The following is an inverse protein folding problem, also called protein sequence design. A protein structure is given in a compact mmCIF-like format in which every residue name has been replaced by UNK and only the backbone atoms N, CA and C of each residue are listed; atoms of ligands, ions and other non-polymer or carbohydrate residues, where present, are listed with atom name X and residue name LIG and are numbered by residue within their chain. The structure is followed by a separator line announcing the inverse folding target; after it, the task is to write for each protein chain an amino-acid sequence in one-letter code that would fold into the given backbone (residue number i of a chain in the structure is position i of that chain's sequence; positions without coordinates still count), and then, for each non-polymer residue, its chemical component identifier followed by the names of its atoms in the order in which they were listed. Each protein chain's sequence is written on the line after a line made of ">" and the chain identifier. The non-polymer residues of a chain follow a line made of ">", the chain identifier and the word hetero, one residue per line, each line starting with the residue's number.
data_IF_536343889282
#
_entry.id   IF_536343889282
#
_cell.length_a   1.000
_cell.length_b   1.000
_cell.length_c   1.000
_cell.angle_alpha   90.00
_cell.angle_beta   90.00
_cell.angle_gamma   90.00
#
_symmetry.space_group_name_H-M   'P 1'
#
loop_
_entity.id
_entity.type
_entity.pdbx_description
1 polymer ?
#
# COMPACT_ATOMS: atom_id res chain seq x y z
N UNK A 1 -30.51 -42.97 -31.89
CA UNK A 1 -29.44 -42.11 -32.77
C UNK A 1 -28.45 -42.80 -31.65
N UNK A 2 -26.84 -43.44 -32.79
CA UNK A 2 -25.85 -43.53 -31.91
C UNK A 2 -24.84 -42.43 -32.01
N UNK A 3 -24.82 -41.85 -30.88
CA UNK A 3 -23.96 -40.92 -31.00
C UNK A 3 -22.46 -41.75 -30.45
N UNK A 4 -21.35 -41.82 -31.51
CA UNK A 4 -20.06 -42.15 -30.90
C UNK A 4 -19.32 -41.01 -31.60
N UNK A 5 -18.23 -41.18 -30.37
CA UNK A 5 -17.26 -40.39 -30.23
C UNK A 5 -16.27 -40.53 -31.24
N UNK A 6 -15.91 -39.93 -32.60
CA UNK A 6 -15.45 -39.71 -33.79
C UNK A 6 -13.63 -39.52 -33.09
N UNK A 7 -12.00 -40.97 -33.43
CA UNK A 7 -11.59 -40.70 -32.41
C UNK A 7 -10.13 -40.83 -33.92
N UNK A 8 -10.68 -41.20 -34.93
CA UNK A 8 -9.90 -41.76 -35.96
C UNK A 8 -10.62 -41.74 -37.16
N UNK A 9 -10.00 -41.49 -38.92
CA UNK A 9 -9.99 -41.20 -40.00
C UNK A 9 -10.54 -42.93 -40.20
N UNK A 10 -11.59 -43.63 -40.21
CA UNK A 10 -11.85 -44.93 -40.36
C UNK A 10 -13.82 -44.98 -40.62
N UNK A 11 -14.11 -43.50 -41.61
CA UNK A 11 -14.95 -43.64 -41.94
C UNK A 11 -15.39 -43.77 -43.64
N UNK A 12 -15.76 -44.84 -44.42
CA UNK A 12 -15.47 -45.08 -45.46
C UNK A 12 -17.19 -43.99 -45.88
N UNK A 13 -17.96 -43.66 -45.93
CA UNK A 13 -18.82 -42.71 -46.33
C UNK A 13 -18.57 -41.58 -46.08
N UNK A 14 -18.95 -40.61 -47.58
CA UNK A 14 -18.63 -39.35 -47.65
C UNK A 14 -19.89 -38.57 -46.70
N UNK A 15 -19.59 -37.60 -46.00
CA UNK A 15 -20.29 -36.96 -44.87
C UNK A 15 -19.21 -35.82 -43.96
N UNK A 16 -20.26 -35.19 -43.64
CA UNK A 16 -19.38 -34.00 -42.79
C UNK A 16 -19.37 -34.54 -41.37
N UNK A 17 -18.33 -35.08 -40.65
CA UNK A 17 -17.71 -35.81 -39.43
C UNK A 17 -17.01 -34.47 -38.62
N UNK A 18 -18.08 -33.92 -37.41
CA UNK A 18 -17.81 -32.64 -36.34
C UNK A 18 -17.32 -33.44 -35.30
N UNK A 19 -15.84 -32.78 -34.65
CA UNK A 19 -16.24 -34.23 -33.28
C UNK A 19 -15.88 -32.67 -32.89
N UNK A 20 -16.81 -32.49 -31.83
CA UNK A 20 -17.05 -31.24 -30.88
C UNK A 20 -16.48 -32.05 -29.64
N UNK A 21 -14.99 -31.37 -29.42
CA UNK A 21 -14.33 -31.69 -28.30
C UNK A 21 -14.79 -30.45 -27.08
N UNK A 22 -14.94 -30.81 -25.98
CA UNK A 22 -15.62 -29.90 -25.33
C UNK A 22 -14.06 -29.71 -24.47
N UNK A 23 -13.43 -28.69 -24.58
CA UNK A 23 -12.14 -28.23 -24.19
C UNK A 23 -13.26 -28.03 -22.39
N UNK A 24 -12.84 -29.02 -21.56
CA UNK A 24 -13.25 -28.54 -20.27
C UNK A 24 -12.91 -26.94 -20.05
N UNK A 25 -13.11 -25.77 -20.16
CA UNK A 25 -12.84 -24.59 -19.62
C UNK A 25 -11.71 -24.85 -18.88
N UNK A 26 -10.42 -24.22 -18.71
CA UNK A 26 -9.76 -24.56 -17.73
C UNK A 26 -10.37 -23.94 -16.48
N UNK A 27 -10.31 -24.34 -15.34
CA UNK A 27 -11.29 -23.58 -14.29
C UNK A 27 -10.97 -22.30 -14.69
N UNK A 28 -11.74 -21.32 -15.15
CA UNK A 28 -11.47 -19.85 -15.06
C UNK A 28 -10.70 -19.45 -13.78
N UNK A 29 -9.69 -19.62 -13.21
CA UNK A 29 -9.55 -19.12 -12.04
C UNK A 29 -9.94 -17.45 -11.95
N UNK A 30 -11.02 -17.64 -10.60
CA UNK A 30 -11.64 -16.29 -10.53
C UNK A 30 -10.30 -15.63 -9.99
N UNK A 31 -10.11 -14.92 -11.20
CA UNK A 31 -8.76 -13.77 -10.46
C UNK A 31 -9.07 -13.30 -9.47
N UNK A 32 -7.89 -13.01 -8.40
CA UNK A 32 -8.46 -12.39 -7.32
C UNK A 32 -9.19 -11.03 -7.48
N UNK A 33 -10.45 -11.72 -6.88
CA UNK A 33 -11.36 -10.57 -6.79
C UNK A 33 -11.78 -9.70 -5.82
N UNK A 34 -11.99 -7.92 -5.61
CA UNK A 34 -11.72 -7.27 -4.86
C UNK A 34 -10.66 -6.76 -4.49
N UNK A 35 -10.19 -6.32 -5.77
CA UNK A 35 -8.74 -5.39 -5.45
C UNK A 35 -9.00 -4.01 -5.27
N UNK A 36 -8.95 -3.48 -4.09
CA UNK A 36 -8.96 -2.30 -4.43
C UNK A 36 -7.68 -0.47 -4.36
N UNK A 37 -8.47 0.57 -4.83
CA UNK A 37 -7.04 1.17 -4.83
C UNK A 37 -7.07 2.59 -4.28
N UNK A 38 -5.93 3.00 -3.71
CA UNK A 38 -6.42 3.85 -3.15
C UNK A 38 -5.16 5.11 -2.88
N UNK A 39 -4.76 6.16 -2.84
CA UNK A 39 -4.28 7.34 -2.68
C UNK A 39 -4.37 8.21 -1.50
N UNK A 40 -3.41 8.25 -0.56
CA UNK A 40 -3.58 8.91 0.63
C UNK A 40 -2.24 9.58 1.24
N UNK A 41 -2.74 10.18 1.63
CA UNK A 41 -1.76 11.08 2.45
C UNK A 41 -1.36 10.48 3.66
N UNK A 42 0.20 10.41 3.71
CA UNK A 42 1.02 9.56 4.87
C UNK A 42 2.08 10.06 5.38
N UNK A 43 2.79 10.14 6.65
CA UNK A 43 3.65 10.78 6.83
C UNK A 43 5.01 10.10 6.95
N UNK A 44 4.98 8.58 6.78
CA UNK A 44 5.70 7.69 6.08
C UNK A 44 5.18 6.80 4.60
N UNK A 45 6.39 6.10 4.19
CA UNK A 45 6.36 5.18 3.42
C UNK A 45 6.79 5.63 2.31
N UNK A 46 6.74 4.60 1.43
CA UNK A 46 7.59 5.59 -0.14
C UNK A 46 6.73 6.02 -0.84
N UNK A 47 6.92 7.08 -1.62
CA UNK A 47 6.00 7.79 -2.29
C UNK A 47 6.42 7.76 -3.71
N UNK A 48 5.17 8.36 -4.48
CA UNK A 48 4.79 8.31 -5.73
C UNK A 48 5.23 6.70 -6.75
N UNK A 49 4.89 5.63 -5.65
CA UNK A 49 4.82 4.31 -6.45
C UNK A 49 3.23 3.55 -5.45
N UNK A 50 3.25 2.74 -6.30
CA UNK A 50 1.96 1.81 -5.92
C UNK A 50 2.56 0.70 -5.43
N UNK A 51 2.46 0.79 -3.98
CA UNK A 51 2.18 -0.51 -3.25
C UNK A 51 1.17 -1.65 -3.13
N UNK A 52 1.18 -2.74 -3.50
CA UNK A 52 0.07 -3.94 -2.88
C UNK A 52 0.49 -4.51 -1.55
N UNK A 53 -0.55 -4.26 -0.92
CA UNK A 53 -0.54 -4.65 0.34
C UNK A 53 -1.86 -5.77 0.20
N UNK A 54 -1.62 -7.05 0.81
CA UNK A 54 -2.54 -8.40 0.76
C UNK A 54 -2.89 -8.17 2.40
N UNK A 55 -4.25 -8.72 2.06
CA UNK A 55 -4.88 -9.06 3.41
C UNK A 55 -4.22 -10.40 4.18
N UNK A 56 -3.45 -9.88 5.26
CA UNK A 56 -2.57 -10.70 6.32
C UNK A 56 -1.16 -9.66 6.71
N UNK A 57 -0.61 -8.81 5.28
CA UNK A 57 0.19 -8.57 5.68
C UNK A 57 0.86 -7.19 6.54
N UNK A 58 1.99 -7.70 6.85
CA UNK A 58 2.24 -6.12 7.79
C UNK A 58 2.93 -5.27 6.99
N UNK A 59 1.93 -4.08 7.17
CA UNK A 59 1.83 -2.78 6.59
C UNK A 59 2.68 -1.81 7.41
N UNK A 60 2.77 -1.87 7.90
CA UNK A 60 3.10 -1.30 9.17
C UNK A 60 4.97 -0.44 8.82
N UNK A 61 5.31 -0.62 8.41
CA UNK A 61 7.00 -0.51 7.84
C UNK A 61 6.27 0.86 6.56
N UNK A 62 5.45 0.31 5.71
CA UNK A 62 5.01 0.99 4.81
C UNK A 62 4.26 2.23 5.17
N UNK A 63 3.45 2.36 5.98
CA UNK A 63 2.56 3.30 6.44
C UNK A 63 2.93 4.45 7.96
N UNK A 64 4.42 3.53 8.46
CA UNK A 64 4.60 4.07 9.93
C UNK A 64 3.98 4.11 11.17
N UNK A 65 2.66 3.18 10.76
CA UNK A 65 1.54 2.67 12.21
C UNK A 65 1.52 1.85 11.98
N UNK A 66 1.50 1.18 13.20
CA UNK A 66 0.84 -0.36 13.26
C UNK A 66 -0.86 -0.42 13.29
N UNK A 67 -1.21 -1.43 12.91
CA UNK A 67 -2.49 -2.21 12.86
C UNK A 67 -3.70 -1.51 13.77
N UNK A 68 -2.87 -1.15 15.13
CA UNK A 68 -4.23 -0.71 15.86
C UNK A 68 -4.06 0.55 15.86
N UNK A 69 -3.25 1.58 15.47
CA UNK A 69 -3.26 2.88 15.51
C UNK A 69 -4.14 3.80 14.64
N UNK A 70 -4.80 4.71 14.98
CA UNK A 70 -5.99 5.56 14.43
C UNK A 70 -5.44 5.73 12.89
N UNK A 71 -4.42 6.21 12.86
CA UNK A 71 -3.98 6.64 10.90
C UNK A 71 -4.45 5.62 10.26
N UNK A 72 -4.04 3.70 10.85
CA UNK A 72 -3.77 2.80 10.16
C UNK A 72 -5.33 2.41 10.12
N UNK A 73 -6.63 2.76 10.17
CA UNK A 73 -7.76 2.18 10.63
C UNK A 73 -8.28 2.47 9.26
N UNK A 74 -7.96 3.34 8.05
CA UNK A 74 -8.37 2.71 6.70
C UNK A 74 -7.99 1.60 6.42
N UNK A 75 -6.73 1.15 5.97
CA UNK A 75 -6.51 0.19 5.77
C UNK A 75 -7.17 -1.17 6.76
N UNK A 76 -7.03 -0.98 8.14
CA UNK A 76 -7.62 -2.17 8.75
C UNK A 76 -9.21 -2.35 8.60
N UNK A 77 -10.21 -1.55 8.39
CA UNK A 77 -11.14 -1.74 8.44
C UNK A 77 -11.83 -2.05 7.10
N UNK A 78 -10.93 -1.37 6.06
CA UNK A 78 -10.81 -2.08 4.64
C UNK A 78 -10.70 -3.48 4.08
N UNK A 79 -9.88 -4.06 5.30
CA UNK A 79 -9.43 -5.57 5.30
C UNK A 79 -10.48 -6.12 5.84
N UNK A 80 -11.23 -6.16 7.07
CA UNK A 80 -11.98 -6.67 7.89
C UNK A 80 -12.67 -7.07 7.10
N UNK A 81 -13.89 -6.27 5.53
CA UNK A 81 -14.85 -7.14 5.48
C UNK A 81 -16.39 -6.78 6.59
N UNK A 82 -17.08 -7.48 5.84
CA UNK A 82 -18.56 -7.64 6.52
C UNK A 82 -19.19 -8.57 6.84
N UNK A 83 -19.90 -9.24 7.62
CA UNK A 83 -20.95 -10.64 8.10
C UNK A 83 -21.15 -11.61 6.98
N UNK A 84 -21.47 -10.40 5.54
CA UNK A 84 -21.98 -10.83 4.18
C UNK A 84 -20.87 -11.23 3.05
N UNK A 85 -19.96 -10.47 3.25
CA UNK A 85 -18.70 -10.49 1.93
C UNK A 85 -17.39 -10.23 2.97
N UNK A 86 -16.23 -11.18 2.70
CA UNK A 86 -14.75 -10.62 2.84
C UNK A 86 -14.38 -9.37 2.09
N UNK A 87 -13.44 -8.69 3.11
CA UNK A 87 -12.55 -7.59 2.54
C UNK A 87 -11.81 -7.64 1.58
N UNK A 88 -11.22 -6.80 0.63
CA UNK A 88 -10.53 -7.33 -0.64
C UNK A 88 -9.23 -8.37 -0.44
N UNK A 89 -8.95 -8.52 -1.59
CA UNK A 89 -7.76 -9.18 -1.05
C UNK A 89 -6.24 -8.76 -1.37
N UNK A 90 -6.55 -7.49 -1.71
CA UNK A 90 -5.71 -6.96 -2.11
C UNK A 90 -5.81 -5.32 -2.10
N UNK A 91 -4.68 -4.59 -1.73
CA UNK A 91 -4.90 -2.93 -1.69
C UNK A 91 -3.98 -2.71 -2.48
N UNK A 92 -4.24 -1.66 -3.27
CA UNK A 92 -3.14 -1.35 -4.38
C UNK A 92 -3.15 0.62 -3.41
N UNK A 93 -2.31 0.68 -2.47
CA UNK A 93 -1.70 1.71 -1.89
C UNK A 93 -0.92 3.14 -2.67
N UNK A 94 -1.34 4.11 -2.87
CA UNK A 94 0.01 5.05 -3.54
C UNK A 94 -0.22 6.12 -2.08
N UNK A 95 0.74 6.19 -1.44
CA UNK A 95 1.62 7.14 -1.02
C UNK A 95 1.44 8.89 -2.24
N UNK A 96 1.05 9.86 -1.77
CA UNK A 96 0.77 11.00 -2.72
C UNK A 96 1.89 12.26 -2.33
N UNK A 97 2.83 12.24 -3.16
CA UNK A 97 4.06 13.14 -3.01
C UNK A 97 3.49 14.33 -2.76
N UNK A 98 4.65 14.66 -1.56
CA UNK A 98 4.60 15.97 -1.04
C UNK A 98 5.54 16.79 -1.40
N UNK A 99 5.43 17.95 -2.04
CA UNK A 99 5.74 19.23 -2.85
C UNK A 99 6.83 19.36 -1.34
N UNK A 100 8.44 19.76 -1.55
CA UNK A 100 9.19 20.01 -0.25
C UNK A 100 9.11 18.83 0.82
N UNK A 101 9.16 17.50 0.65
CA UNK A 101 9.13 16.27 1.81
C UNK A 101 10.38 16.38 1.69
N UNK A 102 10.58 15.92 3.46
CA UNK A 102 11.89 15.86 3.67
C UNK A 102 12.13 14.68 4.47
N UNK A 103 13.10 14.02 4.38
CA UNK A 103 13.67 12.73 5.60
C UNK A 103 14.30 13.21 6.88
N UNK A 104 13.73 12.39 7.50
CA UNK A 104 14.42 12.96 9.21
C UNK A 104 15.60 12.11 9.24
N UNK A 105 16.83 12.64 9.81
CA UNK A 105 17.77 12.49 10.05
C UNK A 105 18.55 12.84 11.19
N UNK A 106 19.85 12.19 11.70
CA UNK A 106 20.22 12.21 13.14
C UNK A 106 21.75 11.91 12.58
N UNK A 107 22.92 12.03 13.30
CA UNK A 107 23.96 11.90 14.12
C UNK A 107 24.23 11.45 15.28
N UNK A 108 24.42 10.08 15.88
CA UNK A 108 24.67 9.41 16.87
C UNK A 108 25.78 8.49 16.72
N UNK A 109 26.87 8.23 18.04
CA UNK A 109 28.00 7.21 18.04
C UNK A 109 28.76 6.97 16.64
N UNK A 110 28.76 8.55 15.71
CA UNK A 110 29.75 8.19 14.76
C UNK A 110 28.82 7.87 13.32
N UNK A 111 27.89 7.44 13.73
CA UNK A 111 26.62 7.04 12.62
C UNK A 111 25.82 8.21 12.48
N UNK A 112 25.36 8.33 10.78
CA UNK A 112 24.67 8.88 10.52
C UNK A 112 23.22 7.77 9.93
N UNK A 113 22.42 9.00 10.22
CA UNK A 113 21.19 8.34 10.49
C UNK A 113 20.38 8.59 9.26
N UNK A 114 19.73 8.02 8.67
CA UNK A 114 18.69 8.72 7.55
C UNK A 114 17.29 7.91 7.61
N UNK A 115 16.11 8.44 7.97
CA UNK A 115 14.90 7.49 7.41
C UNK A 115 14.70 7.30 6.00
N UNK A 116 14.38 5.89 6.20
CA UNK A 116 14.37 5.32 4.49
C UNK A 116 13.01 6.66 4.16
N UNK A 117 12.39 6.43 4.27
CA UNK A 117 11.12 7.93 3.66
C UNK A 117 11.07 8.57 3.95
N UNK A 118 10.62 10.29 3.51
CA UNK A 118 10.40 11.27 3.85
C UNK A 118 9.37 11.59 4.87
N UNK A 119 8.71 12.41 5.55
CA UNK A 119 8.02 12.62 6.21
C UNK A 119 7.93 13.16 8.07
N UNK A 120 7.43 13.48 8.20
CA UNK A 120 6.88 13.55 9.49
C UNK A 120 7.12 12.42 10.63
N UNK A 121 6.98 11.69 10.80
CA UNK A 121 6.74 10.20 11.19
C UNK A 121 8.36 10.05 11.53
N UNK A 122 9.02 10.13 10.40
CA UNK A 122 10.57 10.23 10.48
C UNK A 122 10.79 10.85 11.69
N UNK A 123 10.83 11.54 12.26
CA UNK A 123 11.12 12.26 13.79
C UNK A 123 10.77 11.50 14.47
N UNK A 124 9.72 10.36 14.91
CA UNK A 124 9.62 9.80 15.96
C UNK A 124 10.65 8.29 15.98
N UNK A 125 11.72 8.19 14.67
CA UNK A 125 12.27 6.82 14.75
C UNK A 125 13.36 7.35 16.02
N UNK A 126 13.69 6.74 17.02
CA UNK A 126 14.35 6.85 18.10
C UNK A 126 15.87 5.52 17.79
N UNK A 127 17.08 5.86 17.67
CA UNK A 127 18.08 5.15 17.68
C UNK A 127 19.15 5.18 19.08
N UNK A 128 19.38 4.04 19.57
CA UNK A 128 20.20 3.59 20.71
C UNK A 128 21.58 3.00 20.31
N UNK A 129 22.44 3.43 21.01
CA UNK A 129 24.09 2.34 20.30
C UNK A 129 24.40 2.40 21.88
N UNK A 130 24.66 1.23 22.46
CA UNK A 130 24.94 0.68 23.59
C UNK A 130 26.41 -0.11 23.66
N UNK A 131 27.09 -0.30 24.06
CA UNK A 131 28.06 -1.78 23.82
C UNK A 131 27.72 -2.95 24.78
N UNK A 132 28.23 -3.89 23.74
CA UNK A 132 27.67 -5.48 23.56
C UNK A 132 28.34 -5.72 24.95
N UNK A 133 27.30 -6.37 26.44
CA UNK A 133 27.65 -6.94 27.31
C UNK A 133 28.68 -8.08 27.16
N UNK A 134 28.23 -8.37 26.69
CA UNK A 134 29.12 -9.91 25.66
C UNK A 134 30.72 -10.08 25.06
N UNK A 135 30.53 -8.55 24.80
CA UNK A 135 32.00 -8.78 23.56
C UNK A 135 32.43 -7.20 23.13
N UNK A 136 33.61 -6.99 24.24
CA UNK A 136 34.06 -5.63 24.61
C UNK A 136 34.53 -5.69 22.54
N UNK A 137 34.19 -4.19 22.39
CA UNK A 137 34.36 -3.76 20.97
C UNK A 137 33.83 -3.72 20.45
N UNK A 138 32.26 -4.38 20.25
CA UNK A 138 30.91 -4.37 19.70
C UNK A 138 30.07 -3.51 20.48
N UNK A 139 29.24 -3.34 19.52
CA UNK A 139 28.06 -2.17 19.84
C UNK A 139 27.01 -2.99 19.09
N UNK A 140 25.63 -3.02 20.22
CA UNK A 140 24.70 -2.69 19.35
C UNK A 140 23.71 -1.75 19.39
N UNK A 141 23.27 -1.68 18.13
CA UNK A 141 22.30 -0.59 17.10
C UNK A 141 20.68 -0.72 17.14
N UNK A 142 20.15 -0.22 17.97
CA UNK A 142 18.76 -0.08 18.06
C UNK A 142 17.87 0.88 17.50
N UNK A 143 16.80 0.33 16.52
CA UNK A 143 16.37 1.06 15.64
C UNK A 143 14.62 0.73 16.54
N UNK A 144 14.10 1.98 17.24
CA UNK A 144 13.25 2.09 18.12
C UNK A 144 12.06 2.89 17.86
N UNK A 145 10.69 2.63 17.22
CA UNK A 145 9.42 3.35 17.35
C UNK A 145 8.52 2.92 18.18
N UNK A 146 7.38 4.12 18.41
CA UNK A 146 6.55 3.99 19.49
C UNK A 146 7.28 3.09 20.95
N UNK A 147 8.61 3.46 21.47
CA UNK A 147 9.07 3.15 22.38
C UNK A 147 9.43 1.17 22.52
N UNK A 148 8.97 0.68 21.19
CA UNK A 148 9.31 -0.95 20.38
C UNK A 148 10.35 -0.88 19.62
N UNK A 149 11.48 -1.89 20.01
CA UNK A 149 12.42 -1.55 19.38
C UNK A 149 11.99 -2.52 18.15
N UNK A 150 12.17 -1.87 16.75
CA UNK A 150 12.08 -2.56 15.37
C UNK A 150 13.15 -3.30 14.90
N UNK A 151 14.00 -3.39 15.16
CA UNK A 151 15.72 -3.62 14.16
C UNK A 151 16.66 -3.78 15.56
N UNK A 152 17.68 -4.60 15.92
CA UNK A 152 18.49 -4.38 16.13
C UNK A 152 19.96 -5.04 15.57
N UNK A 153 21.22 -4.26 15.62
CA UNK A 153 21.78 -4.64 14.99
C UNK A 153 23.58 -4.76 16.03
N UNK A 154 23.95 -5.67 15.86
CA UNK A 154 25.78 -5.46 16.67
C UNK A 154 26.65 -5.87 15.66
N UNK A 155 27.57 -4.14 15.62
CA UNK A 155 28.80 -4.45 14.73
C UNK A 155 29.69 -3.62 15.10
N UNK A 156 30.94 -4.19 14.78
CA UNK A 156 32.20 -3.37 15.41
C UNK A 156 32.61 -2.50 14.57
N UNK A 157 32.03 -1.83 13.50
CA UNK A 157 32.49 -0.89 12.38
C UNK A 157 30.67 -0.48 11.18
N UNK A 158 31.11 0.94 11.58
CA UNK A 158 29.31 1.38 10.23
C UNK A 158 28.79 0.40 9.20
N UNK A 159 30.35 0.15 8.48
CA UNK A 159 30.18 -0.63 7.30
C UNK A 159 29.28 -2.00 7.19
N UNK A 160 29.35 -2.45 8.54
CA UNK A 160 28.99 -3.26 8.74
C UNK A 160 27.07 -3.57 8.95
N UNK A 161 26.39 -1.90 9.08
CA UNK A 161 25.02 -1.90 9.59
C UNK A 161 24.45 -2.09 8.25
N UNK A 162 23.30 -2.61 8.04
CA UNK A 162 22.32 -2.73 7.49
C UNK A 162 21.14 -1.86 7.08
N UNK A 163 21.08 -1.14 6.07
CA UNK A 163 19.48 -0.30 6.24
C UNK A 163 18.30 -1.58 6.07
N UNK A 164 17.53 -0.99 7.02
CA UNK A 164 16.01 -1.91 7.83
C UNK A 164 14.98 -1.02 7.01
N UNK A 165 14.06 -1.61 7.54
CA UNK A 165 12.39 -0.87 6.76
C UNK A 165 12.36 0.64 7.37
N UNK A 166 12.87 0.79 8.27
CA UNK A 166 12.88 2.33 9.08
C UNK A 166 14.08 3.10 8.59
N UNK A 167 15.02 2.58 8.71
CA UNK A 167 16.39 3.71 8.34
C UNK A 167 17.51 2.98 7.37
N UNK A 168 18.48 3.99 6.75
CA UNK A 168 19.40 3.93 6.19
C UNK A 168 20.53 4.33 7.17
N UNK A 169 21.62 3.71 7.14
CA UNK A 169 23.17 3.73 8.18
C UNK A 169 24.16 4.37 7.13
N UNK A 170 24.87 5.41 7.26
CA UNK A 170 26.10 6.03 7.06
C UNK A 170 27.00 6.23 8.04
N UNK A 171 28.61 6.61 7.64
CA UNK A 171 29.28 7.35 8.74
C UNK A 171 30.76 6.73 7.90
N UNK A 172 31.69 7.43 8.03
CA UNK A 172 33.40 7.38 8.20
C UNK A 172 33.80 6.78 9.84
N UNK A 173 33.33 7.15 10.41
CA UNK A 173 33.66 7.65 11.66
C UNK A 173 33.84 6.17 12.58
N UNK A 174 34.40 6.30 13.43
CA UNK A 174 34.46 5.11 14.52
C UNK A 174 32.94 5.11 15.50
N UNK A 175 32.85 3.50 15.63
CA UNK A 175 31.32 3.35 16.42
C UNK A 175 31.66 3.68 17.68
N UNK A 176 30.71 4.69 18.39
CA UNK A 176 30.83 4.74 20.24
C UNK A 176 29.54 5.16 20.51
N UNK A 177 29.06 4.00 21.99
CA UNK A 177 28.35 4.45 22.74
C UNK A 177 27.62 5.67 22.91
N UNK A 178 26.67 5.81 22.91
CA UNK A 178 25.74 7.04 22.94
C UNK A 178 24.39 7.10 23.71
N UNK A 179 24.15 7.79 24.15
CA UNK A 179 22.49 7.88 24.66
C UNK A 179 21.56 8.20 23.55
N UNK A 180 20.55 7.36 23.33
CA UNK A 180 19.83 7.06 22.07
C UNK A 180 19.10 8.57 22.04
N UNK A 181 18.73 9.09 20.39
CA UNK A 181 17.87 10.44 19.99
C UNK A 181 16.94 9.70 18.98
N UNK A 182 16.03 10.64 19.09
CA UNK A 182 15.03 11.01 17.89
C UNK A 182 15.90 11.42 16.70
N UNK A 183 15.19 11.03 15.64
CA UNK A 183 15.77 11.46 14.45
C UNK A 183 14.63 12.98 14.30
N UNK A 184 15.33 14.09 13.29
CA UNK A 184 14.99 15.23 13.51
C UNK A 184 14.40 15.79 11.70
N UNK A 185 14.10 16.95 11.37
CA UNK A 185 14.02 17.46 10.19
C UNK A 185 13.24 16.93 8.78
N UNK A 186 12.22 15.76 9.28
CA UNK A 186 11.60 14.90 8.60
C UNK A 186 10.29 16.24 8.62
N UNK A 187 10.06 15.72 6.91
CA UNK A 187 8.42 16.63 6.62
C UNK A 187 7.77 16.06 5.82
N UNK A 188 5.98 16.16 5.64
CA UNK A 188 5.76 15.90 4.68
C UNK A 188 5.31 16.41 3.77
N UNK A 189 5.62 17.59 3.68
CA UNK A 189 5.69 18.15 2.17
C UNK A 189 4.19 19.01 2.17
N UNK A 190 3.70 19.70 1.36
CA UNK A 190 2.30 20.13 0.34
C UNK A 190 1.92 19.22 -0.32
N UNK A 191 0.33 18.41 -0.23
CA UNK A 191 0.26 18.02 -1.57
C UNK A 191 -0.47 19.26 -2.15
N UNK A 192 -0.34 18.27 -3.20
CA UNK A 192 -0.89 19.10 -4.70
C UNK A 192 -2.12 18.25 -5.44
N UNK A 193 -2.59 18.85 -5.95
CA UNK A 193 -3.89 17.93 -7.08
C UNK A 193 -3.38 17.69 -8.12
N UNK A 194 -2.13 17.42 -8.91
CA UNK A 194 -1.46 17.18 -9.54
C UNK A 194 -1.17 15.58 -9.16
N UNK A 195 -0.56 15.40 -7.84
CA UNK A 195 -0.68 14.15 -7.56
C UNK A 195 -1.38 12.96 -7.29
N UNK A 196 -2.54 13.38 -7.40
CA UNK A 196 -3.56 12.95 -7.90
C UNK A 196 -3.43 12.15 -9.29
N UNK A 197 -3.44 12.83 -10.27
CA UNK A 197 -3.16 12.49 -11.32
C UNK A 197 -2.22 11.82 -12.26
N UNK A 198 -1.15 12.05 -10.92
CA UNK A 198 0.19 10.76 -10.93
C UNK A 198 -0.22 9.76 -11.05
N UNK A 199 -1.03 9.37 -9.60
CA UNK A 199 -1.72 8.29 -9.27
C UNK A 199 -2.24 7.84 -10.23
N UNK A 200 -3.69 8.68 -10.84
CA UNK A 200 -4.43 7.98 -11.75
C UNK A 200 -3.53 7.15 -13.27
N UNK A 201 -2.82 7.91 -13.81
CA UNK A 201 -1.89 7.70 -14.41
C UNK A 201 -1.28 6.69 -14.36
N UNK A 202 -0.68 5.87 -13.38
CA UNK A 202 0.34 4.70 -12.86
C UNK A 202 -0.82 3.68 -12.94
N UNK A 203 -2.08 3.68 -12.32
CA UNK A 203 -3.34 2.89 -11.92
C UNK A 203 -3.77 2.62 -13.14
N UNK A 204 -3.53 2.70 -14.06
CA UNK A 204 -4.13 2.33 -15.55
C UNK A 204 -3.17 1.17 -16.11
N UNK A 205 -2.29 0.67 -15.63
CA UNK A 205 -1.60 -0.20 -15.76
C UNK A 205 -1.87 -1.55 -15.01
N UNK A 206 -2.74 -1.12 -13.98
CA UNK A 206 -2.98 -2.43 -12.93
C UNK A 206 -4.07 -2.36 -13.08
N UNK A 207 -4.37 -3.63 -12.65
CA UNK A 207 -5.75 -3.97 -12.57
C UNK A 207 -6.37 -4.08 -11.26
N UNK A 208 -7.65 -3.42 -11.21
CA UNK A 208 -8.29 -2.97 -10.03
C UNK A 208 -9.84 -3.17 -10.29
N UNK A 209 -10.39 -3.00 -8.79
CA UNK A 209 -12.05 -3.47 -9.24
C UNK A 209 -12.78 -2.04 -8.61
N UNK A 210 -11.79 -1.85 -7.43
CA UNK A 210 -12.84 -0.34 -6.77
C UNK A 210 -11.63 0.50 -6.78
N UNK A 211 -12.08 1.73 -6.78
CA UNK A 211 -10.89 3.09 -6.68
C UNK A 211 -12.04 3.87 -5.49
N UNK A 212 -10.95 4.34 -4.61
CA UNK A 212 -11.60 4.95 -3.10
C UNK A 212 -10.83 6.18 -3.81
N UNK A 213 -11.75 7.22 -3.24
CA UNK A 213 -11.30 8.97 -3.30
C UNK A 213 -11.88 9.29 -1.72
N UNK A 214 -10.99 9.47 -0.89
CA UNK A 214 -11.26 10.18 0.72
C UNK A 214 -11.29 11.57 0.92
N UNK A 215 -11.06 12.40 -0.16
CA UNK A 215 -11.28 13.91 0.02
C UNK A 215 -12.24 14.57 -0.34
N UNK A 216 -12.53 15.43 -0.22
CA UNK A 216 -13.69 16.88 -1.05
C UNK A 216 -13.31 17.40 -2.21
N UNK A 217 -11.88 17.47 -2.25
CA UNK A 217 -12.31 18.27 -3.47
C UNK A 217 -12.50 18.10 -4.75
N UNK A 218 -13.28 18.80 -5.01
CA UNK A 218 -14.61 18.84 -6.79
C UNK A 218 -13.67 18.73 -7.47
N UNK A 219 -12.31 18.99 -7.72
CA UNK A 219 -11.87 18.98 -9.38
C UNK A 219 -10.98 17.50 -9.44
N UNK A 220 -10.48 16.73 -8.36
CA UNK A 220 -10.10 15.46 -7.54
C UNK A 220 -11.14 14.47 -7.89
N UNK A 221 -12.46 15.16 -7.47
CA UNK A 221 -13.53 14.22 -7.27
C UNK A 221 -13.74 13.74 -8.99
N UNK A 222 -13.69 15.41 -10.01
CA UNK A 222 -14.03 14.67 -11.19
C UNK A 222 -12.78 14.08 -11.96
N UNK A 223 -11.98 14.24 -11.87
CA UNK A 223 -10.61 13.54 -12.25
C UNK A 223 -10.69 12.16 -11.93
N UNK A 224 -10.96 12.01 -10.98
CA UNK A 224 -11.59 10.16 -10.81
C UNK A 224 -12.76 9.96 -11.69
N UNK A 225 -13.44 10.45 -11.64
CA UNK A 225 -14.91 9.91 -12.07
C UNK A 225 -14.70 9.83 -14.22
N UNK A 226 -14.07 10.85 -14.27
CA UNK A 226 -13.59 11.08 -15.62
C UNK A 226 -12.70 9.88 -16.14
N UNK A 227 -11.69 9.39 -15.28
CA UNK A 227 -10.42 8.24 -15.41
C UNK A 227 -11.55 6.84 -15.32
N UNK A 228 -12.51 6.90 -14.48
CA UNK A 228 -13.44 5.89 -13.97
C UNK A 228 -14.10 5.84 -15.27
N UNK A 229 -14.85 6.57 -15.92
CA UNK A 229 -15.61 6.48 -17.19
C UNK A 229 -14.38 5.92 -18.38
N UNK A 230 -13.34 6.79 -18.42
CA UNK A 230 -12.67 6.22 -19.54
C UNK A 230 -12.14 4.74 -19.39
N UNK A 231 -11.72 4.28 -18.71
CA UNK A 231 -11.51 3.16 -18.51
C UNK A 231 -12.43 2.05 -18.74
N UNK A 232 -13.71 2.48 -17.95
CA UNK A 232 -14.97 1.61 -18.48
C UNK A 232 -15.30 1.51 -20.31
N UNK A 233 -15.10 2.64 -20.60
CA UNK A 233 -16.37 3.45 -21.94
C UNK A 233 -14.95 2.87 -23.10
N UNK A 234 -13.61 3.19 -22.51
CA UNK A 234 -13.09 2.95 -23.86
C UNK A 234 -11.84 1.47 -23.75
N UNK A 235 -11.43 1.41 -22.69
CA UNK A 235 -10.40 0.32 -22.68
C UNK A 235 -11.38 -1.04 -21.79
N UNK A 236 -12.79 -1.17 -21.67
CA UNK A 236 -13.81 -1.71 -21.29
C UNK A 236 -13.10 -2.68 -19.78
N UNK A 237 -12.59 -2.15 -19.10
CA UNK A 237 -12.32 -2.57 -17.54
C UNK A 237 -14.00 -2.17 -16.66
N UNK A 238 -14.12 -3.21 -16.26
CA UNK A 238 -15.41 -3.04 -15.33
C UNK A 238 -15.11 -2.81 -13.66
N UNK A 239 -14.60 -1.64 -13.72
CA UNK A 239 -14.62 -0.48 -12.05
C UNK A 239 -14.90 0.41 -12.04
N UNK A 240 -15.13 0.40 -10.57
CA UNK A 240 -15.67 1.51 -9.96
C UNK A 240 -15.13 2.76 -9.45
N UNK A 241 -15.79 3.52 -8.94
CA UNK A 241 -15.16 4.90 -7.81
C UNK A 241 -16.06 4.95 -6.88
N UNK A 242 -15.89 4.84 -5.36
CA UNK A 242 -16.61 5.44 -4.31
C UNK A 242 -15.91 6.38 -3.74
N UNK A 243 -16.88 7.45 -3.63
CA UNK A 243 -16.42 8.72 -3.05
C UNK A 243 -17.63 9.20 -2.03
N UNK A 244 -16.96 10.18 -0.88
CA UNK A 244 -18.28 10.94 0.00
C UNK A 244 -19.17 11.92 -0.79
N UNK A 245 -20.06 12.08 -0.77
CA UNK A 245 -21.11 12.90 -0.93
C UNK A 245 -21.35 13.86 -2.93
N UNK A 246 -21.30 12.65 -3.32
CA UNK A 246 -21.02 13.33 -4.83
C UNK A 246 -22.64 12.93 -5.37
N UNK A 247 -22.60 13.95 -5.96
CA UNK A 247 -24.25 13.90 -6.94
C UNK A 247 -23.60 13.22 -8.61
N UNK A 248 -24.05 11.91 -8.93
CA UNK A 248 -23.73 11.64 -10.02
C UNK A 248 -24.59 10.75 -10.46
N UNK A 249 -25.23 11.09 -11.65
CA UNK A 249 -26.17 9.81 -12.00
C UNK A 249 -24.63 8.95 -13.00
N UNK A 250 -24.21 8.06 -12.78
CA UNK A 250 -23.23 7.07 -13.49
C UNK A 250 -23.08 5.75 -12.25
N UNK A 251 -23.58 4.37 -13.12
CA UNK A 251 -23.27 3.51 -12.44
C UNK A 251 -21.57 3.36 -12.37
N UNK A 252 -21.14 3.75 -12.42
CA UNK A 252 -19.16 3.83 -12.03
C UNK A 252 -18.86 4.55 -11.19
N UNK A 253 -19.92 5.17 -10.70
CA UNK A 253 -19.87 6.19 -9.25
C UNK A 253 -20.14 5.36 -8.33
N UNK A 254 -19.82 5.51 -6.93
CA UNK A 254 -20.71 4.84 -5.86
C UNK A 254 -20.35 6.59 -5.02
N UNK A 255 -21.63 6.45 -4.41
CA UNK A 255 -21.67 7.85 -3.27
C UNK A 255 -22.09 7.31 -2.20
N UNK A 256 -21.17 7.73 -1.16
CA UNK A 256 -21.25 7.49 0.30
C UNK A 256 -21.70 8.59 1.10
N UNK A 257 -22.98 8.79 1.48
CA UNK A 257 -23.52 9.77 2.21
C UNK A 257 -23.70 9.67 3.78
N UNK A 258 -23.60 7.91 4.37
CA UNK A 258 -23.84 8.02 5.81
C UNK A 258 -22.23 8.15 6.25
N UNK A 259 -22.22 8.37 7.19
CA UNK A 259 -21.63 8.31 8.75
C UNK A 259 -21.89 7.39 9.38
N UNK A 260 -20.59 6.62 10.15
CA UNK A 260 -20.83 5.21 11.23
C UNK A 260 -20.15 5.41 12.05
N UNK A 261 -20.57 5.04 13.43
CA UNK A 261 -20.59 4.73 14.55
C UNK A 261 -19.79 3.53 14.95
N UNK A 262 -18.55 3.89 15.36
CA UNK A 262 -17.83 2.43 15.93
C UNK A 262 -18.13 2.04 17.03
N UNK A 263 -18.08 0.86 17.29
CA UNK A 263 -18.29 -0.13 18.83
C UNK A 263 -17.73 0.96 20.04
N UNK A 264 -16.54 1.26 19.63
CA UNK A 264 -15.60 2.14 20.12
C UNK A 264 -16.19 3.77 20.92
N UNK A 265 -17.56 4.33 19.96
CA UNK A 265 -17.67 5.26 20.03
C UNK A 265 -17.26 6.35 19.01
N UNK A 266 -15.97 5.87 18.29
CA UNK A 266 -15.39 6.59 17.42
C UNK A 266 -16.33 7.08 15.88
N UNK A 267 -16.88 8.20 15.51
CA UNK A 267 -17.56 8.54 14.32
C UNK A 267 -16.72 8.54 13.42
N UNK A 268 -17.24 7.69 12.65
CA UNK A 268 -16.39 7.89 11.06
C UNK A 268 -17.66 8.89 9.90
N UNK A 269 -17.34 9.83 9.51
CA UNK A 269 -17.49 10.73 8.54
C UNK A 269 -17.08 9.84 7.36
N UNK A 270 -18.37 10.52 6.00
CA UNK A 270 -18.11 9.47 4.50
C UNK A 270 -17.41 10.02 4.24
N UNK A 271 -16.41 10.84 5.01
CA UNK A 271 -14.55 11.35 4.14
C UNK A 271 -13.65 10.42 5.05
#
# INVERSE_FOLDING_TARGET
>A
MAGGTWNSQNKLQPGVYINVISRMAQPISIGDRGIVAIAKELSLGPEGEIIAIKAGDDFTPMIGYDQTHEKALFLREMFKGSERSNGPVKVFLYRLKGIASEKAKGKIGGITVEAKYPGSRGNDIFISVSENPDKEGEFEVETIVDGLVKDSQVVQQITELKANAWVVFSGEEEVSASVGMALTGGKDGTINPAAHSEFLSLLESYLFHVLIYDGTDKVVQTAYISFIQRMRNRIGRKCQVVMAEIEANSEAVISVANGVVLTDGTTLTPQ
#
